data_IF_275508665187
#
_entry.id   IF_275508665187
#
_cell.length_a   1.000
_cell.length_b   1.000
_cell.length_c   1.000
_cell.angle_alpha   90.00
_cell.angle_beta   90.00
_cell.angle_gamma   90.00
#
_symmetry.space_group_name_H-M   'P 1'
#
loop_
_entity.id
_entity.type
_entity.pdbx_description
1 polymer ?
#
# COMPACT_ATOMS: atom_id res chain seq x y z
N UNK A 1 7.88 -32.82 24.53
CA UNK A 1 8.37 -32.88 23.24
C UNK A 1 9.57 -32.20 23.45
N UNK A 2 11.09 -32.41 23.30
CA UNK A 2 12.24 -32.86 23.50
C UNK A 2 12.23 -31.50 22.20
N UNK A 3 13.59 -30.49 22.45
CA UNK A 3 13.75 -28.67 21.55
C UNK A 3 14.68 -29.18 20.50
N UNK A 4 14.64 -30.78 20.12
CA UNK A 4 15.96 -31.16 18.85
C UNK A 4 14.80 -31.34 17.42
N UNK A 5 13.99 -30.54 17.22
CA UNK A 5 13.31 -30.47 15.76
C UNK A 5 13.10 -29.39 15.31
N UNK A 6 14.17 -28.96 14.37
CA UNK A 6 14.01 -27.85 13.35
C UNK A 6 12.42 -27.83 12.87
N UNK A 7 11.61 -26.95 12.81
CA UNK A 7 10.64 -26.61 12.67
C UNK A 7 10.74 -26.07 11.46
N UNK A 8 10.46 -26.57 10.17
CA UNK A 8 10.03 -25.73 8.76
C UNK A 8 8.72 -24.46 9.40
N UNK A 9 8.83 -23.58 8.10
CA UNK A 9 7.75 -22.81 8.38
C UNK A 9 6.25 -23.41 7.55
N UNK A 10 6.35 -24.10 6.85
CA UNK A 10 4.84 -25.10 6.64
C UNK A 10 4.40 -25.95 8.58
N UNK A 11 5.02 -26.36 8.49
CA UNK A 11 4.91 -27.07 10.11
C UNK A 11 4.41 -25.86 11.01
N UNK A 12 5.08 -24.85 11.72
CA UNK A 12 5.09 -23.94 12.47
C UNK A 12 4.11 -23.22 11.73
N UNK A 13 2.86 -22.73 10.73
CA UNK A 13 1.65 -22.51 10.18
C UNK A 13 0.72 -23.26 10.59
N UNK A 14 1.16 -24.42 10.38
CA UNK A 14 -0.18 -26.04 11.01
C UNK A 14 -0.26 -25.63 12.81
N UNK A 15 0.70 -25.14 13.53
CA UNK A 15 0.30 -24.93 14.89
C UNK A 15 -0.52 -24.06 15.39
N UNK A 16 -1.18 -24.22 16.37
CA UNK A 16 -1.98 -23.18 17.23
C UNK A 16 -1.22 -21.99 17.63
N UNK A 17 -1.86 -20.74 18.10
CA UNK A 17 -0.62 -19.44 18.69
C UNK A 17 -0.28 -20.08 19.40
N UNK A 18 -1.38 -20.54 20.66
CA UNK A 18 -1.17 -21.26 21.75
C UNK A 18 0.44 -22.36 21.90
N UNK A 19 0.57 -22.76 20.98
CA UNK A 19 1.38 -24.01 20.52
C UNK A 19 2.66 -22.98 19.92
N UNK A 20 2.74 -22.16 19.23
CA UNK A 20 3.44 -21.36 19.04
C UNK A 20 4.32 -20.52 19.56
N UNK A 21 3.74 -19.78 20.76
CA UNK A 21 4.15 -19.33 21.97
C UNK A 21 4.63 -20.52 22.61
N UNK A 22 4.61 -21.34 23.00
CA UNK A 22 5.67 -22.29 23.46
C UNK A 22 6.61 -22.42 23.18
N UNK A 23 6.98 -22.80 21.29
CA UNK A 23 8.10 -23.14 20.78
C UNK A 23 8.89 -21.66 21.23
N UNK A 24 8.04 -20.38 21.08
CA UNK A 24 8.86 -19.74 20.68
C UNK A 24 9.75 -19.02 22.24
N UNK A 25 8.94 -19.00 23.77
CA UNK A 25 9.29 -19.53 24.53
C UNK A 25 9.89 -20.58 25.01
N UNK A 26 10.45 -21.79 24.27
CA UNK A 26 11.58 -22.63 24.31
C UNK A 26 12.66 -22.06 23.92
N UNK A 27 12.53 -21.07 22.73
CA UNK A 27 13.69 -20.39 22.09
C UNK A 27 14.08 -19.20 22.89
N UNK A 28 13.51 -19.11 23.72
CA UNK A 28 13.95 -17.75 24.30
C UNK A 28 13.63 -16.64 24.00
N UNK A 29 12.60 -16.83 23.10
CA UNK A 29 12.39 -15.55 22.26
C UNK A 29 11.23 -14.61 22.69
N UNK A 30 11.89 -13.11 23.32
CA UNK A 30 11.57 -12.29 23.76
C UNK A 30 10.40 -11.51 23.07
N UNK A 31 9.46 -10.39 23.56
CA UNK A 31 8.54 -9.67 23.06
C UNK A 31 7.48 -9.80 22.89
N UNK A 32 6.66 -11.63 22.67
CA UNK A 32 5.99 -12.06 21.40
C UNK A 32 4.69 -11.78 22.09
N UNK A 33 4.31 -11.18 23.01
CA UNK A 33 3.20 -11.07 23.11
C UNK A 33 2.11 -9.93 22.26
N UNK A 34 1.66 -10.50 21.69
CA UNK A 34 0.29 -9.11 20.69
C UNK A 34 1.14 -8.86 19.54
N UNK A 35 1.99 -10.15 18.78
CA UNK A 35 2.44 -10.30 17.98
C UNK A 35 1.37 -11.29 16.94
N UNK A 36 1.58 -10.79 15.15
CA UNK A 36 0.51 -11.68 14.93
C UNK A 36 1.27 -12.83 14.60
N UNK A 37 0.38 -13.86 13.82
CA UNK A 37 0.71 -15.08 13.89
C UNK A 37 1.94 -15.59 12.89
N UNK A 38 2.12 -14.53 12.06
CA UNK A 38 2.89 -14.35 11.08
C UNK A 38 4.62 -13.81 11.36
N UNK A 39 4.26 -12.73 12.29
CA UNK A 39 5.65 -12.15 12.69
C UNK A 39 6.00 -13.00 14.31
N UNK A 40 5.21 -14.20 14.59
CA UNK A 40 5.92 -14.38 15.86
C UNK A 40 6.62 -16.12 14.95
N UNK A 41 5.73 -16.56 13.52
CA UNK A 41 6.57 -17.90 12.94
C UNK A 41 7.75 -17.29 12.46
N UNK A 42 8.26 -15.53 12.02
CA UNK A 42 9.48 -15.46 11.66
C UNK A 42 10.19 -14.80 12.53
N UNK A 43 10.06 -14.84 13.86
CA UNK A 43 10.57 -15.02 14.96
C UNK A 43 11.12 -15.64 15.71
N UNK A 44 10.18 -17.46 15.18
CA UNK A 44 10.84 -18.77 15.85
C UNK A 44 11.90 -18.54 14.85
N UNK A 45 11.77 -18.92 13.81
CA UNK A 45 12.79 -19.48 12.43
C UNK A 45 14.33 -18.26 12.69
N UNK A 46 13.83 -16.94 13.10
CA UNK A 46 15.48 -16.52 13.35
C UNK A 46 15.99 -17.27 14.39
N UNK A 47 15.18 -17.44 15.39
CA UNK A 47 16.10 -18.19 16.46
C UNK A 47 16.20 -18.66 16.60
N UNK A 48 15.65 -20.00 16.28
CA UNK A 48 16.24 -21.04 15.63
C UNK A 48 16.97 -21.44 14.68
N UNK A 49 17.41 -20.63 13.93
CA UNK A 49 18.58 -20.30 12.81
C UNK A 49 20.15 -19.75 13.24
N UNK A 50 19.70 -18.47 14.72
CA UNK A 50 20.94 -18.10 15.44
C UNK A 50 20.86 -19.16 16.72
N UNK A 51 20.75 -20.31 17.13
CA UNK A 51 20.92 -20.93 17.96
C UNK A 51 21.49 -22.31 17.42
N UNK A 52 21.56 -22.24 15.98
CA UNK A 52 22.10 -23.40 15.27
C UNK A 52 23.82 -22.27 14.67
N UNK A 53 24.26 -21.45 15.40
CA UNK A 53 25.33 -20.91 14.83
C UNK A 53 25.34 -20.39 13.65
N UNK A 54 24.18 -20.05 12.92
CA UNK A 54 24.25 -19.75 11.72
C UNK A 54 23.28 -18.19 12.11
N UNK A 55 23.86 -16.95 10.63
CA UNK A 55 22.88 -15.88 10.22
C UNK A 55 21.54 -16.13 9.46
N UNK A 56 20.64 -15.40 10.00
CA UNK A 56 19.70 -15.50 9.80
C UNK A 56 19.11 -13.96 9.02
N UNK A 57 18.80 -14.05 7.48
CA UNK A 57 18.41 -12.63 6.67
C UNK A 57 17.24 -12.93 5.89
N UNK A 58 16.77 -11.61 5.51
CA UNK A 58 15.36 -11.10 4.78
C UNK A 58 15.90 -9.93 3.76
N UNK A 59 14.83 -9.84 2.93
CA UNK A 59 14.89 -9.00 1.91
C UNK A 59 13.77 -9.56 0.86
N UNK A 60 13.73 -7.99 0.15
CA UNK A 60 12.97 -8.16 -1.01
C UNK A 60 13.97 -8.31 -2.37
N UNK A 61 13.50 -9.17 -3.64
CA UNK A 61 14.27 -9.75 -4.22
C UNK A 61 14.42 -8.53 -5.26
N UNK A 62 15.64 -8.48 -5.98
CA UNK A 62 15.47 -7.45 -7.16
C UNK A 62 16.57 -8.52 -7.88
N UNK A 63 16.16 -8.89 -9.03
CA UNK A 63 16.38 -9.84 -10.10
C UNK A 63 17.07 -8.49 -10.85
N UNK A 64 18.47 -8.52 -11.10
CA UNK A 64 19.53 -8.04 -12.44
C UNK A 64 19.05 -8.46 -13.85
N UNK A 65 20.00 -7.97 -14.69
CA UNK A 65 19.82 -7.95 -16.42
C UNK A 65 20.57 -9.52 -16.16
N UNK A 66 21.66 -9.51 -15.78
CA UNK A 66 22.49 -10.98 -15.53
C UNK A 66 21.66 -12.06 -14.70
N UNK A 67 21.15 -12.28 -14.11
CA UNK A 67 20.35 -13.21 -13.83
C UNK A 67 20.64 -13.81 -12.08
N UNK A 68 21.37 -13.23 -11.89
CA UNK A 68 21.53 -12.63 -10.21
C UNK A 68 20.78 -11.71 -9.55
N UNK A 69 20.78 -11.94 -8.46
CA UNK A 69 19.95 -10.68 -7.47
C UNK A 69 20.85 -10.40 -6.21
N UNK A 70 19.93 -9.32 -5.81
CA UNK A 70 20.26 -9.18 -4.46
C UNK A 70 18.91 -8.81 -3.52
N UNK A 71 18.55 -9.52 -2.07
CA UNK A 71 17.19 -8.91 -1.57
C UNK A 71 18.01 -7.32 -1.10
N UNK A 72 17.37 -6.49 -0.82
CA UNK A 72 17.34 -5.28 -0.90
C UNK A 72 16.47 -5.17 0.33
N UNK A 73 16.76 -4.38 1.49
CA UNK A 73 16.22 -4.37 2.77
C UNK A 73 15.33 -3.22 2.95
N UNK A 74 14.09 -3.14 3.36
CA UNK A 74 13.39 -1.94 3.61
C UNK A 74 13.80 -0.89 4.96
N UNK A 75 14.74 -1.13 5.32
CA UNK A 75 15.13 0.20 6.27
C UNK A 75 16.07 0.92 5.42
N UNK A 76 16.22 0.66 3.93
CA UNK A 76 17.19 1.38 3.26
C UNK A 76 16.33 1.62 1.72
N UNK A 77 14.82 1.31 2.06
CA UNK A 77 13.93 1.58 1.29
C UNK A 77 13.95 1.12 0.19
N UNK A 78 14.55 0.11 -0.41
CA UNK A 78 15.09 -0.96 -1.35
C UNK A 78 16.01 -0.45 -1.88
N UNK A 79 16.92 -0.08 -1.51
CA UNK A 79 17.60 0.84 -2.51
C UNK A 79 19.39 -0.30 -2.26
N UNK A 80 20.04 0.07 -3.19
CA UNK A 80 21.46 -1.00 -3.28
C UNK A 80 22.40 -0.29 -1.76
N UNK A 81 22.06 -1.48 -1.07
CA UNK A 81 22.73 -0.92 0.56
C UNK A 81 23.91 -2.04 1.10
N UNK A 82 24.72 -1.37 1.88
CA UNK A 82 26.13 -2.77 2.23
C UNK A 82 25.60 -3.90 2.55
N UNK A 83 24.44 -3.76 3.56
CA UNK A 83 24.00 -5.30 3.67
C UNK A 83 23.00 -6.20 2.86
N UNK A 84 23.12 -5.92 1.59
CA UNK A 84 21.89 -6.55 1.00
C UNK A 84 22.76 -7.92 0.77
N UNK A 85 21.94 -8.98 0.26
CA UNK A 85 22.31 -10.38 0.54
C UNK A 85 22.03 -10.76 -1.09
N UNK A 86 23.49 -11.32 -1.43
CA UNK A 86 23.29 -11.65 -2.93
C UNK A 86 22.85 -13.27 -2.75
N UNK A 87 21.93 -13.13 -4.03
CA UNK A 87 21.24 -14.57 -4.56
C UNK A 87 21.55 -14.82 -5.67
N UNK A 88 21.85 -16.92 -5.49
CA UNK A 88 22.13 -17.20 -7.10
C UNK A 88 21.45 -16.93 -8.06
N UNK A 89 21.75 -16.71 -9.69
CA UNK A 89 20.72 -17.68 -10.69
C UNK A 89 19.81 -18.93 -9.77
N UNK A 90 20.88 -19.75 -9.57
CA UNK A 90 20.49 -21.36 -9.31
C UNK A 90 19.17 -21.50 -8.43
N UNK A 91 19.09 -20.22 -7.31
CA UNK A 91 18.90 -20.06 -6.25
C UNK A 91 17.08 -19.64 -6.56
N UNK A 92 17.40 -18.40 -7.28
CA UNK A 92 16.23 -17.66 -8.42
C UNK A 92 15.64 -18.94 -8.88
N UNK A 93 16.45 -19.78 -9.78
CA UNK A 93 15.42 -20.47 -11.07
C UNK A 93 15.28 -21.90 -10.30
N UNK A 94 15.56 -22.42 -8.94
CA UNK A 94 14.99 -23.38 -7.92
C UNK A 94 13.86 -22.87 -7.78
N UNK A 95 13.66 -21.66 -7.30
CA UNK A 95 12.42 -21.40 -6.45
C UNK A 95 11.43 -20.68 -7.26
N UNK A 96 11.60 -20.67 -8.40
CA UNK A 96 10.90 -19.68 -9.36
C UNK A 96 10.79 -18.34 -9.46
N UNK A 97 11.64 -17.76 -8.62
CA UNK A 97 11.74 -16.45 -7.60
C UNK A 97 11.52 -14.74 -9.01
N UNK A 98 11.27 -14.38 -8.38
CA UNK A 98 11.23 -12.70 -9.04
C UNK A 98 11.00 -11.85 -8.15
N UNK A 99 11.71 -10.84 -9.21
CA UNK A 99 11.96 -9.14 -8.48
C UNK A 99 10.21 -8.60 -7.55
N UNK A 100 10.71 -8.66 -6.86
CA UNK A 100 9.09 -8.18 -5.49
C UNK A 100 9.22 -9.28 -4.54
N UNK A 101 9.82 -10.72 -4.71
CA UNK A 101 9.98 -11.64 -3.63
C UNK A 101 10.25 -11.55 -2.19
N UNK A 102 9.23 -10.99 -1.28
CA UNK A 102 10.26 -10.99 -0.20
C UNK A 102 10.92 -12.45 0.30
N UNK A 103 11.89 -12.50 0.17
CA UNK A 103 12.93 -13.86 0.72
C UNK A 103 13.67 -13.98 1.86
N UNK A 104 13.73 -14.84 2.90
CA UNK A 104 13.88 -15.47 4.10
C UNK A 104 14.67 -16.16 4.58
N UNK A 105 15.45 -16.17 4.87
CA UNK A 105 16.56 -17.98 5.24
C UNK A 105 18.12 -17.79 5.51
N UNK A 106 18.35 -18.85 5.62
CA UNK A 106 19.94 -18.49 6.28
C UNK A 106 20.99 -17.79 5.19
N UNK A 107 21.72 -17.22 5.86
CA UNK A 107 23.05 -16.44 5.46
C UNK A 107 24.30 -16.29 5.61
N UNK A 108 25.23 -15.86 5.09
CA UNK A 108 26.53 -16.20 5.28
C UNK A 108 27.19 -14.81 5.10
N UNK A 109 28.27 -14.57 5.80
CA UNK A 109 29.13 -13.41 5.63
C UNK A 109 29.68 -13.53 4.30
N UNK A 110 30.75 -12.65 3.59
CA UNK A 110 30.86 -12.77 2.51
C UNK A 110 32.54 -13.27 3.10
N UNK A 111 32.80 -14.43 1.91
CA UNK A 111 34.34 -14.80 2.23
C UNK A 111 35.20 -13.63 1.16
N UNK A 112 36.66 -14.28 1.42
CA UNK A 112 37.99 -13.62 1.25
C UNK A 112 37.33 -12.80 -0.73
N UNK A 113 37.47 -11.89 -1.11
CA UNK A 113 37.00 -11.34 -2.67
C UNK A 113 35.72 -10.85 -2.50
N UNK A 114 34.79 -11.55 -1.72
CA UNK A 114 33.21 -11.31 -2.31
C UNK A 114 33.32 -9.78 -0.92
N UNK A 115 31.99 -8.75 -1.22
CA UNK A 115 31.55 -7.87 -0.73
C UNK A 115 30.27 -7.81 -0.38
N UNK A 116 29.71 -8.89 -0.24
CA UNK A 116 27.74 -8.84 0.34
C UNK A 116 27.80 -10.30 0.97
N UNK A 117 26.73 -10.08 1.89
CA UNK A 117 26.29 -11.56 2.44
C UNK A 117 25.84 -12.23 0.99
N UNK A 118 25.91 -13.64 1.45
CA UNK A 118 25.02 -14.64 0.66
C UNK A 118 24.29 -15.47 0.97
N UNK A 119 22.93 -15.96 0.34
CA UNK A 119 22.22 -16.55 0.96
C UNK A 119 22.66 -18.03 0.59
N UNK A 120 22.61 -18.56 2.01
CA UNK A 120 22.72 -19.83 1.45
C UNK A 120 21.48 -21.32 1.54
N UNK A 121 20.43 -20.48 2.51
CA UNK A 121 19.41 -21.39 2.23
C UNK A 121 18.03 -20.58 2.04
N UNK A 122 16.92 -20.70 1.21
CA UNK A 122 16.13 -19.90 1.33
C UNK A 122 14.92 -20.59 2.14
N UNK A 123 14.88 -20.40 3.36
CA UNK A 123 13.51 -21.03 4.64
C UNK A 123 11.79 -20.39 4.29
N UNK A 124 11.97 -19.32 3.61
CA UNK A 124 10.53 -18.64 3.33
C UNK A 124 10.46 -17.87 2.10
N UNK A 125 9.58 -18.06 1.09
CA UNK A 125 9.60 -16.66 0.23
C UNK A 125 7.93 -16.25 0.47
N UNK A 126 8.15 -15.11 0.51
CA UNK A 126 6.45 -14.18 0.96
C UNK A 126 5.83 -14.80 2.21
N UNK A 127 6.35 -15.03 2.98
CA UNK A 127 6.16 -15.54 4.61
C UNK A 127 5.30 -17.15 4.20
N UNK A 128 5.79 -17.77 3.04
CA UNK A 128 4.94 -19.19 3.09
C UNK A 128 6.14 -19.93 3.15
N UNK A 129 5.97 -21.41 2.28
CA UNK A 129 6.80 -22.46 2.04
C UNK A 129 7.26 -22.04 0.85
N UNK A 130 8.88 -22.35 0.40
CA UNK A 130 9.59 -21.82 -0.56
C UNK A 130 8.62 -22.81 -1.75
N UNK A 131 8.27 -24.00 -1.31
CA UNK A 131 7.29 -24.58 -2.41
C UNK A 131 6.62 -24.62 -2.75
N UNK A 132 5.77 -23.80 -1.77
CA UNK A 132 4.04 -23.48 -2.67
C UNK A 132 4.67 -22.20 -3.38
N UNK A 133 5.41 -21.40 -3.57
CA UNK A 133 5.91 -20.36 -4.37
C UNK A 133 5.87 -21.34 -5.91
N UNK A 134 5.62 -22.20 -6.05
CA UNK A 134 5.93 -22.53 -7.43
C UNK A 134 4.53 -23.03 -8.09
N UNK A 135 3.44 -23.08 -7.34
CA UNK A 135 2.16 -23.54 -7.90
C UNK A 135 0.98 -22.48 -8.06
N UNK A 136 1.76 -20.43 -7.76
CA UNK A 136 1.04 -19.58 -7.71
C UNK A 136 0.63 -19.35 -9.14
N UNK A 137 -0.81 -18.95 -9.71
CA UNK A 137 -0.43 -17.76 -11.00
C UNK A 137 -0.29 -16.40 -10.83
N UNK A 138 0.33 -16.35 -12.25
CA UNK A 138 0.92 -15.03 -11.48
C UNK A 138 0.20 -13.57 -12.04
N UNK A 139 0.17 -12.63 -11.24
CA UNK A 139 -0.55 -11.38 -11.43
C UNK A 139 -1.02 -11.26 -12.34
N UNK A 140 -0.91 -11.04 -14.03
CA UNK A 140 -0.85 -10.73 -14.73
C UNK A 140 -1.74 -11.39 -15.38
N UNK A 141 -2.05 -12.77 -14.86
CA UNK A 141 -2.81 -14.11 -15.27
C UNK A 141 -4.07 -13.80 -14.45
N UNK A 142 -4.18 -13.23 -12.99
CA UNK A 142 -5.31 -13.25 -12.31
C UNK A 142 -6.56 -12.71 -13.13
N UNK A 143 -7.76 -12.94 -12.92
CA UNK A 143 -9.11 -12.29 -13.08
C UNK A 143 -9.09 -11.36 -12.62
N UNK A 144 -9.17 -10.08 -13.34
CA UNK A 144 -9.64 -8.73 -12.89
C UNK A 144 -11.14 -8.61 -12.45
N UNK A 145 -11.58 -8.22 -11.17
CA UNK A 145 -12.95 -7.85 -11.03
C UNK A 145 -13.12 -6.28 -10.67
N UNK A 146 -14.17 -5.72 -10.48
CA UNK A 146 -14.60 -4.52 -9.52
C UNK A 146 -14.89 -5.20 -8.00
N UNK A 147 -14.22 -3.77 -7.13
CA UNK A 147 -14.26 -4.22 -6.14
C UNK A 147 -15.54 -4.52 -5.03
N UNK A 148 -15.77 -5.50 -4.93
CA UNK A 148 -16.55 -5.89 -4.14
C UNK A 148 -17.12 -6.52 -2.53
N UNK A 149 -15.92 -6.06 -2.14
CA UNK A 149 -15.93 -6.26 -0.47
C UNK A 149 -15.31 -5.16 -0.06
N UNK A 150 -15.82 -4.18 0.43
CA UNK A 150 -15.58 -2.85 1.18
C UNK A 150 -14.50 -2.87 2.00
N UNK A 151 -13.65 -1.80 2.64
CA UNK A 151 -13.32 -1.60 3.73
C UNK A 151 -14.14 -0.40 3.87
N UNK A 152 -14.64 -0.51 5.37
CA UNK A 152 -15.18 0.09 6.17
C UNK A 152 -14.45 1.30 6.96
N UNK A 153 -14.20 2.64 6.72
CA UNK A 153 -12.93 3.37 7.32
C UNK A 153 -13.80 3.95 8.53
N UNK A 154 -14.50 4.08 9.06
CA UNK A 154 -15.38 4.54 10.59
C UNK A 154 -14.67 3.65 11.15
N UNK A 155 -14.35 4.49 12.48
CA UNK A 155 -13.41 3.92 13.71
C UNK A 155 -14.44 4.32 15.03
N UNK A 156 -13.56 5.54 15.39
CA UNK A 156 -14.12 6.29 16.42
C UNK A 156 -15.19 7.17 15.95
N UNK A 157 -16.14 7.30 17.07
CA UNK A 157 -17.56 8.33 16.89
C UNK A 157 -16.98 9.53 16.50
N UNK A 158 -15.94 9.91 17.08
CA UNK A 158 -14.83 11.38 16.76
C UNK A 158 -14.50 11.25 15.37
N UNK A 159 -14.37 10.24 15.07
CA UNK A 159 -13.26 10.40 13.53
C UNK A 159 -13.93 10.58 12.91
N UNK A 160 -14.50 11.98 12.51
CA UNK A 160 -15.37 12.33 11.15
C UNK A 160 -14.84 12.12 9.99
N UNK A 161 -13.96 12.35 9.42
CA UNK A 161 -13.55 12.68 8.39
C UNK A 161 -13.67 11.65 7.63
N UNK A 162 -13.06 10.79 8.31
CA UNK A 162 -13.10 9.00 7.80
C UNK A 162 -14.84 8.70 7.90
N UNK A 163 -15.89 8.73 8.20
CA UNK A 163 -17.17 9.06 8.50
C UNK A 163 -17.86 9.17 7.17
N UNK A 164 -17.43 10.33 6.89
CA UNK A 164 -17.22 11.07 5.84
C UNK A 164 -17.26 10.98 4.45
N UNK A 165 -15.67 10.18 4.23
CA UNK A 165 -15.07 9.29 3.51
C UNK A 165 -15.88 8.03 3.14
N UNK A 166 -16.68 7.62 4.26
CA UNK A 166 -17.62 5.83 3.81
C UNK A 166 -18.70 6.54 3.26
N UNK A 167 -19.48 7.52 3.27
CA UNK A 167 -20.82 7.76 3.08
C UNK A 167 -20.72 8.38 1.56
N UNK A 168 -19.28 9.03 1.35
CA UNK A 168 -19.41 9.60 -0.09
C UNK A 168 -17.87 9.05 -1.33
N UNK A 169 -17.07 8.57 -0.58
CA UNK A 169 -16.27 8.01 -1.03
C UNK A 169 -15.81 5.82 -0.96
N UNK A 170 -16.95 5.14 -1.00
CA UNK A 170 -16.75 3.99 0.07
C UNK A 170 -15.45 3.30 -0.86
N UNK A 171 -14.45 2.71 -0.32
CA UNK A 171 -13.07 2.57 -0.71
C UNK A 171 -13.12 1.11 -0.79
N UNK A 172 -12.94 -0.05 -1.91
CA UNK A 172 -13.11 -1.50 -1.96
C UNK A 172 -11.63 -2.42 -1.95
N UNK A 173 -11.70 -3.18 -1.98
CA UNK A 173 -10.29 -4.29 -2.03
C UNK A 173 -10.38 -3.90 -3.39
N UNK A 174 -9.16 -3.69 -3.82
CA UNK A 174 -9.00 -3.56 -5.18
C UNK A 174 -9.11 -1.91 -5.91
N UNK A 175 -9.68 -1.29 -5.12
CA UNK A 175 -9.96 -0.09 -5.70
C UNK A 175 -8.53 0.74 -6.17
N UNK A 176 -9.16 1.60 -7.23
CA UNK A 176 -8.29 2.36 -7.80
C UNK A 176 -8.25 3.38 -7.50
N UNK A 177 -8.18 4.61 -6.07
CA UNK A 177 -8.18 5.80 -6.10
C UNK A 177 -7.75 6.84 -6.46
N UNK A 178 -7.72 8.06 -6.31
CA UNK A 178 -7.22 9.13 -6.17
C UNK A 178 -7.88 9.97 -5.26
N UNK A 179 -7.02 10.80 -4.24
CA UNK A 179 -6.86 11.92 -3.02
C UNK A 179 -6.61 13.32 -4.47
N UNK A 180 -7.35 13.81 -4.83
CA UNK A 180 -7.14 15.23 -6.08
C UNK A 180 -6.96 16.21 -5.25
N UNK A 181 -6.30 17.03 -4.80
CA UNK A 181 -5.65 18.16 -3.65
C UNK A 181 -4.88 18.94 -4.23
N UNK A 182 -5.33 20.33 -4.42
CA UNK A 182 -4.01 21.79 -4.34
C UNK A 182 -3.21 21.78 -3.28
N UNK A 183 -2.41 22.14 -3.44
CA UNK A 183 -1.08 22.67 -2.57
C UNK A 183 -1.86 22.93 -0.75
N UNK A 184 -1.46 22.71 0.02
CA UNK A 184 -1.98 22.95 1.63
C UNK A 184 -3.45 22.85 1.62
N UNK A 185 -3.95 21.15 1.11
CA UNK A 185 -5.41 21.13 1.22
C UNK A 185 -5.82 20.14 2.21
N UNK A 186 -4.44 19.56 3.22
CA UNK A 186 -4.97 18.18 4.21
C UNK A 186 -4.52 17.09 3.10
N UNK A 187 -4.00 16.76 2.25
CA UNK A 187 -3.95 15.58 1.75
C UNK A 187 -3.19 14.28 2.03
N UNK A 188 -1.91 14.88 2.97
CA UNK A 188 -1.22 13.93 4.01
C UNK A 188 -2.48 13.49 5.20
N UNK A 189 -2.88 14.12 5.50
CA UNK A 189 -4.00 14.15 6.97
C UNK A 189 -5.11 12.83 6.69
N UNK A 190 -5.63 13.08 5.24
CA UNK A 190 -6.59 12.43 4.69
C UNK A 190 -5.70 10.51 4.55
N UNK A 191 -4.61 10.61 3.91
CA UNK A 191 -3.83 9.53 3.64
C UNK A 191 -3.59 8.81 4.98
N UNK A 192 -3.16 9.28 5.97
CA UNK A 192 -2.87 8.91 7.33
C UNK A 192 -4.01 7.95 7.83
N UNK A 193 -5.10 9.01 8.03
CA UNK A 193 -6.22 8.63 8.25
C UNK A 193 -6.63 6.85 8.06
N UNK A 194 -6.90 7.05 6.29
CA UNK A 194 -7.01 6.23 5.32
C UNK A 194 -6.31 4.90 6.11
N UNK A 195 -4.81 5.12 6.08
CA UNK A 195 -3.76 4.00 6.12
C UNK A 195 -3.77 3.23 7.70
N UNK A 196 -4.27 4.31 8.71
CA UNK A 196 -4.98 4.20 10.61
C UNK A 196 -5.99 3.45 10.45
N UNK A 197 -7.21 3.78 9.40
CA UNK A 197 -8.45 3.36 9.59
C UNK A 197 -8.39 1.49 8.93
N UNK A 198 -7.99 1.58 8.32
CA UNK A 198 -7.24 0.41 7.41
C UNK A 198 -6.56 -0.74 8.69
N UNK A 199 -5.31 -0.46 8.98
CA UNK A 199 -4.83 -1.02 9.85
C UNK A 199 -5.88 -1.38 10.90
N UNK A 200 -6.79 -0.54 11.80
CA UNK A 200 -7.06 -0.84 12.92
C UNK A 200 -8.36 -1.80 12.38
N UNK A 201 -9.19 -1.62 11.72
CA UNK A 201 -10.56 -2.58 11.31
C UNK A 201 -9.71 -3.37 10.12
N UNK A 202 -9.05 -3.97 9.41
CA UNK A 202 -8.09 -4.94 8.72
C UNK A 202 -6.96 -5.05 9.19
N UNK A 203 -6.64 -5.46 10.13
CA UNK A 203 -5.32 -6.03 10.82
C UNK A 203 -4.18 -6.52 9.62
N UNK A 204 -5.04 -7.67 8.88
CA UNK A 204 -4.72 -8.89 8.35
C UNK A 204 -4.32 -8.38 7.04
N UNK A 205 -4.81 -6.83 6.65
CA UNK A 205 -4.46 -6.11 5.31
C UNK A 205 -2.95 -5.36 5.45
N UNK A 206 -2.01 -5.76 3.88
CA UNK A 206 -0.66 -4.98 4.09
C UNK A 206 -0.29 -3.81 3.45
N UNK A 207 -0.40 -2.71 4.39
CA UNK A 207 -0.53 -1.63 4.22
C UNK A 207 1.40 -0.80 4.03
N UNK A 208 1.53 -0.19 2.98
CA UNK A 208 2.34 0.65 2.16
C UNK A 208 2.57 1.62 1.25
N UNK A 209 3.06 2.71 2.19
CA UNK A 209 2.86 3.86 1.87
C UNK A 209 4.39 4.38 1.21
N UNK A 210 4.45 4.95 0.27
CA UNK A 210 5.38 5.40 -1.03
C UNK A 210 5.16 6.62 -0.83
N UNK A 211 6.16 7.51 -0.42
CA UNK A 211 6.42 8.93 -0.70
C UNK A 211 7.14 8.92 -1.63
N UNK A 212 7.44 9.80 -2.73
CA UNK A 212 8.06 10.25 -3.58
C UNK A 212 8.51 11.68 -3.99
N UNK A 213 9.65 11.89 -3.77
CA UNK A 213 9.81 12.94 -4.32
C UNK A 213 8.94 14.06 -3.04
N UNK A 214 9.16 13.90 -1.54
CA UNK A 214 8.60 14.62 -0.79
C UNK A 214 9.47 14.56 -0.03
N UNK A 215 9.15 15.80 0.97
CA UNK A 215 10.10 16.59 1.90
C UNK A 215 10.61 15.44 3.56
N UNK A 216 11.90 15.33 3.54
CA UNK A 216 11.80 14.67 4.92
C UNK A 216 11.60 14.72 6.06
N UNK A 217 10.88 15.89 6.72
CA UNK A 217 10.35 15.70 7.55
C UNK A 217 8.87 15.29 7.15
N UNK A 218 8.19 15.40 6.53
CA UNK A 218 7.11 14.61 6.04
C UNK A 218 6.89 13.15 5.85
N UNK A 219 7.99 12.67 5.67
CA UNK A 219 8.47 11.21 5.78
C UNK A 219 8.71 11.02 6.97
N UNK A 220 9.38 11.55 8.15
CA UNK A 220 9.23 11.49 9.36
C UNK A 220 7.76 11.62 10.22
N UNK A 221 7.36 12.74 9.75
CA UNK A 221 5.53 12.55 10.31
C UNK A 221 4.83 11.25 9.80
N UNK A 222 5.16 10.56 8.35
CA UNK A 222 4.21 9.53 8.00
C UNK A 222 4.89 8.08 8.91
N UNK A 223 6.14 8.28 9.33
CA UNK A 223 7.07 6.92 9.75
C UNK A 223 5.89 6.73 11.18
N UNK A 224 5.95 7.99 12.04
CA UNK A 224 5.36 8.13 12.93
C UNK A 224 3.87 7.95 13.42
N UNK A 225 2.97 8.14 12.20
CA UNK A 225 2.20 8.65 12.33
C UNK A 225 1.19 7.38 11.86
N UNK A 226 1.55 6.40 10.90
CA UNK A 226 1.26 4.96 10.01
C UNK A 226 1.53 3.95 10.57
N UNK A 227 0.80 2.68 10.91
CA UNK A 227 0.85 1.33 10.85
C UNK A 227 1.19 0.62 9.89
N UNK A 228 2.07 1.09 9.10
CA UNK A 228 2.09 0.16 7.97
C UNK A 228 4.01 0.32 7.38
N UNK A 229 3.75 -0.71 6.26
CA UNK A 229 5.40 -0.16 5.58
C UNK A 229 5.28 1.62 5.25
N UNK A 230 6.29 1.96 5.32
CA UNK A 230 6.46 3.39 4.84
C UNK A 230 8.13 3.59 4.32
N UNK A 231 7.74 3.90 2.75
CA UNK A 231 9.02 4.03 1.37
C UNK A 231 9.36 5.01 1.66
N UNK A 232 10.21 5.57 1.23
CA UNK A 232 10.34 6.84 0.60
C UNK A 232 11.59 7.03 0.15
N UNK A 233 11.40 8.01 -1.18
CA UNK A 233 12.69 8.75 -1.46
C UNK A 233 12.35 10.30 -1.74
N UNK A 234 12.96 10.76 -0.79
CA UNK A 234 13.13 11.84 -0.54
C UNK A 234 13.40 13.10 -2.05
N UNK A 235 13.08 14.46 -2.02
CA UNK A 235 13.44 15.70 -3.00
C UNK A 235 14.98 15.65 -3.50
N UNK A 236 15.71 15.36 -2.50
CA UNK A 236 17.26 15.07 -2.43
C UNK A 236 17.56 14.12 -3.51
N UNK A 237 16.68 13.07 -3.80
CA UNK A 237 17.00 12.10 -4.62
C UNK A 237 17.23 11.86 -6.11
N UNK A 238 17.82 11.43 -7.41
CA UNK A 238 17.45 11.83 -8.70
C UNK A 238 16.44 10.81 -8.79
N UNK A 239 15.81 11.08 -10.27
CA UNK A 239 14.41 10.71 -10.92
C UNK A 239 14.56 9.38 -11.26
N UNK A 240 15.41 8.81 -11.10
CA UNK A 240 15.97 7.49 -11.79
C UNK A 240 15.54 6.25 -10.23
N UNK A 241 16.25 6.90 -9.47
CA UNK A 241 15.91 6.09 -7.82
C UNK A 241 14.06 6.26 -7.26
N UNK A 242 13.50 7.56 -7.88
CA UNK A 242 11.97 7.60 -7.54
C UNK A 242 11.50 6.52 -8.13
N UNK A 243 11.84 6.36 -9.86
CA UNK A 243 11.35 5.31 -10.49
C UNK A 243 11.38 3.68 -10.14
N UNK A 244 12.87 3.33 -9.89
CA UNK A 244 13.12 2.17 -9.18
C UNK A 244 12.67 1.82 -7.54
N UNK A 245 12.00 2.70 -6.35
CA UNK A 245 12.24 2.74 -5.63
C UNK A 245 9.97 2.07 -6.04
N UNK A 246 9.94 3.02 -6.60
CA UNK A 246 8.23 2.39 -6.89
C UNK A 246 8.25 1.09 -7.53
N UNK A 247 8.87 0.99 -8.63
CA UNK A 247 9.12 -0.30 -9.34
C UNK A 247 9.43 -1.29 -8.41
N UNK A 248 10.01 -1.40 -7.58
CA UNK A 248 10.44 -2.19 -6.46
C UNK A 248 9.16 -2.31 -5.62
N UNK A 249 8.01 -1.16 -4.85
CA UNK A 249 6.95 -1.70 -3.97
C UNK A 249 6.25 -1.99 -4.84
N UNK A 250 5.91 -2.08 -6.51
CA UNK A 250 4.76 -2.33 -7.07
C UNK A 250 4.97 -3.63 -7.39
N UNK A 251 6.43 -4.08 -7.57
CA UNK A 251 6.32 -5.71 -7.78
C UNK A 251 5.82 -6.44 -6.31
N UNK A 252 6.80 -6.10 -5.39
CA UNK A 252 6.10 -6.55 -3.75
C UNK A 252 5.03 -6.77 -3.50
N UNK A 253 4.28 -5.51 -4.20
CA UNK A 253 2.72 -5.59 -3.89
C UNK A 253 1.94 -7.15 -4.68
N UNK A 254 2.48 -6.83 -6.07
CA UNK A 254 2.41 -7.89 -6.71
C UNK A 254 2.30 -9.14 -6.56
N UNK A 255 3.39 -9.63 -5.87
CA UNK A 255 3.89 -10.82 -5.97
C UNK A 255 3.13 -11.29 -4.08
N UNK A 256 2.93 -10.12 -3.01
CA UNK A 256 2.14 -10.71 -2.36
C UNK A 256 0.70 -11.28 -2.98
N UNK A 257 -0.30 -10.42 -3.67
CA UNK A 257 -1.59 -10.82 -4.14
C UNK A 257 -1.11 -11.97 -4.56
N UNK A 258 -0.23 -12.44 -5.65
CA UNK A 258 -0.29 -13.50 -6.19
C UNK A 258 -0.35 -15.26 -4.54
N UNK A 259 -0.01 -14.58 -3.36
CA UNK A 259 -0.64 -15.63 -2.33
C UNK A 259 -1.61 -14.70 -1.44
N UNK A 260 -2.09 -14.16 -2.37
CA UNK A 260 -3.94 -14.14 -1.56
C UNK A 260 -3.99 -13.22 -0.90
N UNK A 261 -2.85 -12.15 -0.99
CA UNK A 261 -3.25 -11.00 0.27
C UNK A 261 -3.85 -9.97 -0.17
N UNK A 262 -4.45 -8.92 0.77
CA UNK A 262 -4.61 -8.14 0.07
C UNK A 262 -3.93 -6.76 0.81
N UNK A 263 -3.17 -6.03 -0.33
CA UNK A 263 -2.33 -5.27 -0.17
C UNK A 263 -3.04 -3.71 -0.65
N UNK A 264 -2.43 -2.32 0.27
CA UNK A 264 -2.96 -1.48 0.11
C UNK A 264 -1.73 -0.35 -0.07
N UNK A 265 -1.61 0.13 -1.07
CA UNK A 265 -0.84 1.12 -1.49
C UNK A 265 -1.22 2.09 -1.64
N UNK A 266 -0.24 3.36 -0.29
CA UNK A 266 -1.16 4.46 -0.52
C UNK A 266 0.43 5.40 -1.38
N UNK A 267 -0.12 6.14 -2.03
CA UNK A 267 1.22 6.89 -3.02
C UNK A 267 1.05 8.33 -2.95
N UNK A 268 2.36 9.11 -2.47
CA UNK A 268 1.95 10.33 -2.72
C UNK A 268 3.29 10.93 -2.96
N UNK A 269 3.15 10.89 -4.30
CA UNK A 269 2.55 11.19 -5.40
C UNK A 269 2.32 10.84 -6.64
N UNK A 270 1.14 10.28 -7.00
CA UNK A 270 1.44 9.65 -8.52
C UNK A 270 1.57 11.02 -9.69
N UNK A 271 1.46 12.12 -9.13
CA UNK A 271 2.24 13.37 -10.03
C UNK A 271 3.78 13.74 -10.10
N UNK A 272 3.80 13.29 -9.06
CA UNK A 272 5.47 13.42 -8.59
C UNK A 272 6.09 12.21 -9.95
N UNK A 273 5.64 11.17 -9.35
CA UNK A 273 5.86 10.09 -9.92
C UNK A 273 5.94 9.89 -11.08
N UNK A 274 4.78 10.48 -12.04
CA UNK A 274 4.67 10.89 -13.31
C UNK A 274 6.14 11.93 -13.98
N UNK A 275 5.89 12.87 -13.32
CA UNK A 275 7.29 13.58 -13.24
C UNK A 275 8.71 12.66 -13.47
N UNK A 276 8.71 11.97 -12.63
CA UNK A 276 10.41 11.56 -12.50
C UNK A 276 10.36 10.49 -13.90
N UNK A 277 9.17 9.93 -14.07
CA UNK A 277 9.31 8.56 -15.48
C UNK A 277 9.43 10.00 -16.69
N UNK A 278 8.75 11.07 -16.43
CA UNK A 278 9.06 12.02 -17.81
C UNK A 278 10.31 12.40 -17.80
N UNK A 279 11.05 12.69 -17.00
CA UNK A 279 12.45 13.13 -17.20
C UNK A 279 13.22 12.07 -17.13
N UNK A 280 13.06 10.64 -16.90
CA UNK A 280 13.81 9.35 -17.20
C UNK A 280 13.75 8.60 -18.80
N UNK A 281 12.53 9.05 -19.43
CA UNK A 281 12.45 8.47 -20.31
C UNK A 281 13.01 9.00 -21.42
N UNK A 282 13.40 7.94 -22.46
CA UNK A 282 14.40 8.93 -23.77
C UNK A 282 13.58 9.35 -24.07
N UNK A 283 13.80 10.36 -24.95
CA UNK A 283 12.23 10.94 -26.06
C UNK A 283 12.19 10.87 -27.30
N UNK A 284 10.54 10.07 -27.45
CA UNK A 284 10.16 9.89 -28.49
C UNK A 284 9.95 10.74 -29.54
N UNK A 285 9.78 11.95 -29.64
CA UNK A 285 10.19 13.09 -30.39
C UNK A 285 8.94 13.42 -30.33
N UNK A 286 7.73 12.77 -29.90
CA UNK A 286 6.10 13.42 -29.50
C UNK A 286 5.98 14.32 -28.07
N UNK A 287 5.78 15.35 -27.72
CA UNK A 287 5.60 15.52 -26.64
C UNK A 287 4.18 16.44 -26.73
N UNK A 288 3.69 15.96 -25.74
CA UNK A 288 2.54 16.54 -25.36
C UNK A 288 2.24 17.95 -24.72
N UNK A 289 0.86 18.13 -24.81
CA UNK A 289 1.17 19.81 -24.06
C UNK A 289 1.62 19.86 -22.62
N UNK A 290 2.50 21.18 -21.99
CA UNK A 290 3.01 20.80 -21.01
C UNK A 290 4.34 20.09 -20.58
N UNK A 291 4.59 19.56 -21.87
CA UNK A 291 6.16 19.02 -21.98
C UNK A 291 5.86 17.94 -21.82
N UNK A 292 4.90 17.16 -21.53
CA UNK A 292 5.38 15.45 -21.25
C UNK A 292 5.40 14.63 -22.63
N UNK A 293 6.14 13.78 -22.38
CA UNK A 293 6.60 13.03 -23.39
C UNK A 293 5.03 11.88 -23.64
N UNK A 294 4.95 11.63 -24.85
CA UNK A 294 3.66 10.44 -25.09
C UNK A 294 3.73 9.16 -24.58
N UNK A 295 5.26 8.73 -24.42
CA UNK A 295 5.68 7.47 -23.82
C UNK A 295 5.60 7.66 -21.84
N UNK A 296 5.84 8.65 -21.33
CA UNK A 296 6.19 9.03 -19.62
C UNK A 296 4.86 8.51 -19.62
N UNK A 297 3.90 8.38 -19.60
CA UNK A 297 2.97 8.26 -18.88
C UNK A 297 2.41 6.77 -19.27
N UNK A 298 2.76 5.87 -19.69
CA UNK A 298 2.55 4.19 -20.02
C UNK A 298 2.94 3.78 -18.75
N UNK A 299 3.99 4.05 -18.18
CA UNK A 299 4.36 3.31 -16.68
C UNK A 299 3.94 3.74 -15.93
N UNK A 300 3.52 5.13 -15.30
CA UNK A 300 2.74 5.51 -14.16
C UNK A 300 1.68 4.86 -14.03
N UNK A 301 0.57 4.91 -15.76
CA UNK A 301 -0.93 4.08 -15.98
C UNK A 301 -0.95 3.02 -15.57
N UNK A 302 0.07 1.80 -16.07
CA UNK A 302 0.73 0.82 -15.47
C UNK A 302 0.61 0.40 -13.85
N UNK A 303 1.15 1.61 -13.11
CA UNK A 303 1.07 1.22 -11.80
C UNK A 303 0.16 1.88 -11.07
N UNK A 304 -0.32 2.48 -11.60
CA UNK A 304 -1.95 3.04 -10.65
C UNK A 304 -2.95 2.34 -11.43
N UNK A 305 -2.90 1.39 -12.93
CA UNK A 305 -3.94 0.05 -13.09
C UNK A 305 -3.64 -0.90 -12.87
N UNK A 306 -2.57 -0.94 -11.71
CA UNK A 306 -2.28 -2.36 -11.56
C UNK A 306 -3.33 -3.02 -10.21
N UNK A 307 -3.85 -2.20 -9.39
CA UNK A 307 -5.02 -1.86 -8.59
C UNK A 307 -6.28 -2.85 -9.70
N UNK A 308 -6.82 -3.70 -8.63
CA UNK A 308 -7.96 -4.19 -9.04
C UNK A 308 -8.11 -5.81 -7.81
N UNK A 309 -9.33 -5.98 -7.92
CA UNK A 309 -9.55 -6.97 -7.13
C UNK A 309 -9.51 -8.48 -7.90
N UNK A 310 -9.15 -9.51 -7.16
CA UNK A 310 -8.54 -10.37 -7.81
C UNK A 310 -10.13 -11.79 -7.55
N UNK A 311 -10.52 -12.52 -8.17
CA UNK A 311 -11.22 -13.55 -8.25
C UNK A 311 -10.51 -15.06 -7.40
N UNK A 312 -9.53 -15.43 -7.44
CA UNK A 312 -9.21 -16.57 -6.81
C UNK A 312 -8.08 -16.32 -5.70
N UNK A 313 -8.78 -14.90 -5.23
CA UNK A 313 -8.24 -14.30 -3.87
C UNK A 313 -7.16 -13.33 -3.64
N UNK A 314 -7.21 -12.51 -2.40
CA UNK A 314 -6.64 -11.35 -2.52
C UNK A 314 -7.32 -9.91 -3.08
N UNK A 315 -6.09 -8.94 -2.86
CA UNK A 315 -6.47 -8.00 -3.97
C UNK A 315 -5.43 -6.72 -3.88
N UNK A 316 -5.54 -6.18 -4.83
CA UNK A 316 -4.25 -4.79 -4.79
C UNK A 316 -5.27 -3.66 -5.04
N UNK A 317 -5.19 -2.54 -3.75
CA UNK A 317 -5.81 -1.05 -3.61
C UNK A 317 -4.69 -0.79 -3.80
N UNK A 318 -4.70 0.66 -4.79
CA UNK A 318 -3.73 1.80 -4.88
C UNK A 318 -4.36 3.03 -4.55
N UNK A 319 -4.49 3.93 -4.05
CA UNK A 319 -4.59 5.45 -3.22
C UNK A 319 -3.65 5.98 -3.65
N UNK A 320 -3.46 6.95 -4.80
CA UNK A 320 -2.62 7.93 -5.07
C UNK A 320 -3.08 9.33 -4.75
N UNK A 321 -1.82 10.36 -4.68
CA UNK A 321 -2.54 11.77 -4.23
C UNK A 321 -2.30 12.26 -6.02
N UNK A 322 -2.80 13.40 -5.99
CA UNK A 322 -2.76 13.98 -7.49
C UNK A 322 -2.84 14.93 -7.42
N UNK A 323 -2.34 16.20 -7.65
CA UNK A 323 -1.96 17.84 -7.31
C UNK A 323 -2.43 18.35 -8.23
N UNK A 324 -3.48 19.17 -7.91
CA UNK A 324 -3.95 20.19 -9.02
C UNK A 324 -3.86 21.62 -8.05
N UNK A 325 -4.26 22.44 -9.70
CA UNK A 325 -4.05 24.11 -9.16
C UNK A 325 -2.63 24.64 -8.43
N UNK A 326 -1.48 23.59 -9.29
CA UNK A 326 -0.06 24.31 -9.20
C UNK A 326 0.48 25.58 -10.12
N UNK A 327 -0.33 25.60 -10.92
CA UNK A 327 -0.05 26.38 -11.72
C UNK A 327 1.04 25.73 -12.99
N UNK A 328 0.86 24.91 -13.07
CA UNK A 328 1.56 24.26 -13.81
C UNK A 328 0.77 23.34 -15.30
N UNK A 329 0.83 23.13 -16.28
CA UNK A 329 0.14 22.86 -17.63
C UNK A 329 0.71 21.68 -17.74
N UNK A 330 1.67 20.84 -16.73
CA UNK A 330 2.01 19.75 -16.90
C UNK A 330 1.53 18.59 -15.95
N UNK A 331 1.21 19.15 -15.05
CA UNK A 331 0.70 18.58 -13.90
C UNK A 331 -0.94 18.24 -14.31
N UNK A 332 -1.90 19.40 -15.18
CA UNK A 332 -3.09 19.68 -15.28
C UNK A 332 -3.08 18.34 -16.19
N UNK A 333 -2.50 18.59 -17.26
CA UNK A 333 -2.25 16.98 -18.34
C UNK A 333 -1.85 15.91 -17.48
N UNK A 334 -1.52 15.70 -16.88
CA UNK A 334 -0.55 14.23 -15.65
C UNK A 334 -2.23 14.07 -15.37
N UNK A 335 -3.28 14.61 -14.42
CA UNK A 335 -4.22 14.90 -13.75
C UNK A 335 -5.08 14.36 -14.83
N UNK A 336 -5.43 15.07 -15.95
CA UNK A 336 -6.64 14.30 -16.97
C UNK A 336 -6.25 12.89 -17.38
N UNK A 337 -5.41 12.87 -17.60
CA UNK A 337 -4.78 11.28 -18.32
C UNK A 337 -4.81 10.48 -17.40
N UNK A 338 -4.58 10.43 -15.97
CA UNK A 338 -4.81 9.88 -15.03
C UNK A 338 -6.63 9.33 -14.27
N UNK A 339 -7.47 10.89 -14.44
CA UNK A 339 -8.91 10.61 -14.10
C UNK A 339 -9.49 9.74 -15.05
N UNK A 340 -8.88 9.17 -16.09
CA UNK A 340 -9.77 7.98 -16.85
C UNK A 340 -9.33 6.55 -16.08
N UNK A 341 -8.07 6.55 -15.61
CA UNK A 341 -7.56 5.28 -15.02
C UNK A 341 -8.29 4.79 -13.83
N UNK A 342 -8.43 6.00 -12.80
CA UNK A 342 -8.72 5.65 -11.51
C UNK A 342 -10.64 5.08 -11.55
N UNK A 343 -10.83 4.84 -10.47
CA UNK A 343 -12.58 4.23 -10.21
C UNK A 343 -12.99 5.21 -8.88
N UNK A 344 -12.10 5.63 -8.42
CA UNK A 344 -12.60 6.79 -7.20
C UNK A 344 -11.72 7.84 -7.22
N UNK A 345 -12.46 9.01 -7.06
CA UNK A 345 -11.87 10.40 -7.11
C UNK A 345 -12.33 11.22 -5.26
N UNK A 346 -11.52 11.44 -4.73
CA UNK A 346 -11.71 12.05 -3.39
C UNK A 346 -11.12 13.57 -4.06
N UNK A 347 -12.11 14.43 -4.09
CA UNK A 347 -11.34 16.22 -4.18
C UNK A 347 -11.22 16.71 -3.03
N UNK A 348 -10.01 17.80 -2.55
CA UNK A 348 -10.13 18.25 -2.11
C UNK A 348 -10.23 19.77 -2.09
N UNK A 349 -11.44 20.44 -1.18
CA UNK A 349 -11.68 22.05 -1.39
C UNK A 349 -10.71 23.12 -0.86
N UNK A 350 -10.26 23.91 -1.68
CA UNK A 350 -9.26 25.17 -1.06
C UNK A 350 -9.44 26.06 -0.35
N UNK A 351 -11.13 26.33 -0.73
CA UNK A 351 -12.03 27.39 0.49
C UNK A 351 -12.46 26.01 1.66
N UNK A 352 -12.89 25.35 1.34
CA UNK A 352 -12.62 24.65 2.87
C UNK A 352 -11.72 24.68 4.29
N UNK A 353 -10.41 24.60 3.27
CA UNK A 353 -9.09 23.98 4.07
C UNK A 353 -9.12 25.96 4.57
N UNK A 354 -8.90 26.96 4.01
CA UNK A 354 -9.35 28.28 4.02
C UNK A 354 -9.96 28.71 5.26
N UNK A 355 -11.00 28.49 5.05
CA UNK A 355 -11.96 28.66 6.80
C UNK A 355 -12.07 27.50 7.60
N UNK A 356 -11.18 26.47 7.54
CA UNK A 356 -10.67 25.87 8.37
C UNK A 356 -11.91 24.36 8.62
N UNK A 357 -12.58 24.72 7.90
CA UNK A 357 -13.45 23.42 7.74
C UNK A 357 -12.73 22.34 7.10
N UNK A 358 -12.73 21.14 8.22
CA UNK A 358 -12.35 19.79 7.85
C UNK A 358 -12.98 18.70 8.32
N UNK A 359 -13.24 17.30 7.35
CA UNK A 359 -12.20 16.80 6.26
C UNK A 359 -12.90 18.24 5.10
N UNK A 360 -11.44 18.99 4.60
CA UNK A 360 -12.02 20.00 3.23
C UNK A 360 -12.06 19.33 2.50
N UNK A 361 -12.94 17.99 2.06
CA UNK A 361 -13.63 17.24 0.71
C UNK A 361 -14.50 17.95 -0.13
N UNK A 362 -14.61 17.87 -0.92
CA UNK A 362 -15.78 18.71 -2.00
C UNK A 362 -16.76 17.40 -2.31
N UNK A 363 -17.84 17.68 -1.56
CA UNK A 363 -18.76 16.38 -1.18
C UNK A 363 -19.50 16.46 -3.29
N UNK A 364 -19.08 17.29 -4.03
CA UNK A 364 -19.90 17.09 -5.31
C UNK A 364 -19.48 16.71 -6.28
N UNK A 365 -18.25 17.17 -6.07
CA UNK A 365 -17.17 16.25 -6.80
C UNK A 365 -16.36 14.70 -6.67
N UNK A 366 -16.60 14.41 -5.42
CA UNK A 366 -16.29 13.38 -4.90
C UNK A 366 -16.91 11.96 -5.13
N UNK A 367 -16.64 10.99 -5.39
CA UNK A 367 -17.28 9.81 -6.44
C UNK A 367 -16.53 8.47 -6.14
N UNK A 368 -17.40 7.55 -6.01
CA UNK A 368 -16.58 6.19 -6.54
C UNK A 368 -17.69 5.25 -7.53
N UNK A 369 -16.93 4.69 -8.52
CA UNK A 369 -17.41 3.88 -9.45
C UNK A 369 -18.26 2.93 -8.97
N UNK A 370 -19.15 2.62 -9.37
CA UNK A 370 -20.03 0.77 -8.85
C UNK A 370 -19.98 0.65 -7.17
N UNK A 371 -20.24 2.20 -6.71
CA UNK A 371 -20.81 2.21 -5.19
C UNK A 371 -22.23 0.94 -4.52
N UNK A 372 -22.77 0.54 -5.84
CA UNK A 372 -23.75 -0.25 -5.30
C UNK A 372 -22.93 -1.66 -5.10
N UNK A 373 -21.91 -2.13 -5.49
CA UNK A 373 -21.33 -2.88 -5.16
C UNK A 373 -20.34 -2.64 -3.84
N UNK A 374 -20.44 -2.10 -3.59
CA UNK A 374 -19.95 -1.36 -1.87
C UNK A 374 -20.76 -1.23 -0.86
N UNK A 375 -21.80 -0.79 -1.31
CA UNK A 375 -22.80 -0.66 -0.58
C UNK A 375 -24.07 -1.58 -0.67
N UNK A 376 -24.99 -1.57 0.65
CA UNK A 376 -26.61 -1.99 0.52
C UNK A 376 -27.08 -1.08 -0.28
N UNK A 377 -28.41 -2.06 -0.60
CA UNK A 377 -29.20 -0.92 -1.19
C UNK A 377 -30.10 -0.13 0.23
N UNK A 378 -30.32 -0.30 1.16
CA UNK A 378 -30.69 0.45 2.05
C UNK A 378 -29.47 1.81 2.44
N UNK A 379 -28.77 1.57 2.47
CA UNK A 379 -27.47 2.53 2.76
C UNK A 379 -27.52 3.47 1.14
N UNK A 380 -27.03 2.90 0.06
CA UNK A 380 -26.97 3.27 -0.93
C UNK A 380 -28.16 4.58 -0.97
N UNK A 381 -29.51 3.75 -1.18
CA UNK A 381 -30.42 4.99 -0.85
C UNK A 381 -30.77 6.21 -0.25
N UNK A 382 -30.23 5.86 1.23
CA UNK A 382 -30.14 6.88 2.00
C UNK A 382 -28.64 7.81 2.03
N UNK A 383 -27.44 7.80 0.94
CA UNK A 383 -26.37 8.21 0.77
C UNK A 383 -27.30 9.16 -0.42
N UNK A 384 -28.21 8.51 -1.67
CA UNK A 384 -28.56 9.36 -2.09
C UNK A 384 -29.19 10.60 -1.84
N UNK A 385 -30.62 10.44 -1.11
CA UNK A 385 -30.53 11.01 -0.64
C UNK A 385 -30.07 12.26 0.06
N UNK A 386 -29.41 12.08 1.04
CA UNK A 386 -28.30 12.93 1.57
C UNK A 386 -27.45 13.51 0.44
N UNK A 387 -27.27 12.88 -0.38
CA UNK A 387 -26.25 13.74 -2.20
C UNK A 387 -27.28 14.61 -2.02
N UNK A 388 -28.46 14.58 -2.53
CA UNK A 388 -29.40 15.65 -3.38
C UNK A 388 -29.50 16.73 -1.90
N UNK A 389 -30.01 16.77 -0.86
CA UNK A 389 -29.55 17.36 0.02
C UNK A 389 -28.54 18.32 0.02
N UNK A 390 -27.48 17.80 0.23
CA UNK A 390 -26.14 18.43 0.48
C UNK A 390 -25.76 19.48 -1.05
N UNK A 391 -26.17 18.63 -2.13
CA UNK A 391 -26.23 19.41 -3.82
C UNK A 391 -26.30 20.47 -3.50
N UNK A 392 -27.78 21.15 -3.06
CA UNK A 392 -28.55 22.41 -3.11
C UNK A 392 -27.96 22.92 -2.10
N UNK A 393 -27.21 22.95 -1.30
CA UNK A 393 -26.41 23.70 -0.56
C UNK A 393 -25.25 24.26 -1.14
N UNK A 394 -24.15 25.39 -0.98
CA UNK A 394 -22.97 26.00 -1.36
C UNK A 394 -21.88 24.72 -0.40
N UNK A 395 -20.79 24.65 -0.95
CA UNK A 395 -19.87 23.44 -0.62
C UNK A 395 -19.60 23.70 1.05
N UNK A 396 -19.71 24.92 1.90
CA UNK A 396 -18.87 24.95 3.29
C UNK A 396 -20.15 24.96 4.17
N UNK A 397 -21.20 25.30 3.49
CA UNK A 397 -22.28 24.79 4.40
C UNK A 397 -23.09 23.41 4.43
N UNK A 398 -22.98 22.96 3.45
CA UNK A 398 -22.71 21.35 3.02
C UNK A 398 -21.71 20.59 4.22
N UNK A 399 -20.65 21.06 4.07
CA UNK A 399 -19.87 20.28 4.99
C UNK A 399 -20.40 20.49 6.25
N UNK A 400 -20.39 21.82 6.89
CA UNK A 400 -20.85 22.51 8.01
C UNK A 400 -22.26 21.62 8.75
N UNK A 401 -22.66 21.56 7.73
CA UNK A 401 -24.44 20.24 7.88
C UNK A 401 -24.48 19.21 8.41
N UNK A 402 -23.09 18.50 6.93
CA UNK A 402 -22.99 17.18 7.66
C UNK A 402 -22.30 16.86 8.59
N UNK A 403 -21.59 17.62 8.97
CA UNK A 403 -20.35 17.25 10.44
C UNK A 403 -21.24 17.57 11.38
N UNK A 404 -22.01 18.41 11.46
CA UNK A 404 -22.95 19.17 12.78
C UNK A 404 -24.04 17.84 13.26
N UNK A 405 -24.45 17.07 12.02
CA UNK A 405 -25.37 16.06 11.88
C UNK A 405 -24.71 14.56 11.98
N UNK A 406 -23.38 14.34 11.83
CA UNK A 406 -22.40 13.45 12.35
C UNK A 406 -22.35 13.50 14.03
N UNK A 407 -21.86 14.55 13.84
CA UNK A 407 -21.39 14.84 15.49
C UNK A 407 -22.67 15.13 16.69
N UNK A 408 -24.00 14.00 15.82
CA UNK A 408 -25.06 13.97 16.71
C UNK A 408 -24.99 12.22 17.26
N UNK A 409 -24.69 11.72 16.44
CA UNK A 409 -24.50 10.47 16.35
C UNK A 409 -23.17 9.62 16.49
N UNK A 410 -23.60 8.34 16.97
CA UNK A 410 -22.12 7.67 17.06
C UNK A 410 -21.25 7.22 16.20
N UNK A 411 -21.96 6.66 15.32
CA UNK A 411 -22.10 6.02 13.85
C UNK A 411 -22.82 6.24 12.57
N UNK A 412 -22.64 5.80 11.15
CA UNK A 412 -22.87 6.44 10.31
C UNK A 412 -24.23 5.65 9.83
N UNK A 413 -24.28 4.39 10.57
CA UNK A 413 -25.47 3.75 10.54
C UNK A 413 -26.60 4.53 10.83
N UNK A 414 -26.68 5.03 12.74
CA UNK A 414 -27.62 5.62 13.53
C UNK A 414 -27.63 7.16 12.55
N UNK A 415 -26.54 7.59 12.33
CA UNK A 415 -27.10 8.74 11.50
C UNK A 415 -27.72 8.72 10.21
N UNK A 416 -27.70 7.44 9.29
CA UNK A 416 -28.61 7.36 8.60
C UNK A 416 -30.08 7.00 8.35
N UNK A 417 -29.86 6.29 9.74
CA UNK A 417 -31.26 5.60 9.93
C UNK A 417 -31.96 6.98 10.70
N UNK A 418 -31.23 7.92 11.27
CA UNK A 418 -32.24 9.16 11.58
C UNK A 418 -32.79 9.71 10.77
N UNK A 419 -31.78 9.71 9.44
CA UNK A 419 -32.84 11.10 8.12
C UNK A 419 -34.05 10.50 7.93
N UNK A 420 -35.12 9.19 8.33
CA UNK A 420 -36.12 9.04 8.25
C UNK A 420 -37.20 9.48 8.96
N UNK A 421 -36.79 10.64 10.15
CA UNK A 421 -37.57 11.15 10.94
C UNK A 421 -37.22 12.73 10.90
#
# INVERSE_FOLDING_TARGET
MTVSQKLDIGKLKSLKISELNKVARDLNVNGVSGLRKQDLIFKVLQAQTEMAGLIFGEGVLEVLPDGFGFLRSVNYNYLPGPDDIYISPSQIKKFSLRTGDTVSGQIRPPKEGEKYFALLKVEAVNFESPESAKDKILFDNLTPLYPNVRYKMETKAKELTVRVMDLLTPIGKGQRGMIVAPPYSGKTIIMQKIANSIAHNYPDTIIMVLLIDERPEEVTDMERSVKGEVISSTFDEPADRHVQVAEMVLEKAKRLVEHKKDVVVLLDSITRLARAYNTVVPHSGKILSGGVDSNALHKPKRFLGAARNIEEGGSLTIIGTALIDTGSRMDEVIFEEFKGTGNMELQLDRNLFQRRVYPAIDIKRSNTRKEDLLLDEKELQRVWVLRKVLNELNTVEAMELLLQKLGRTKTNEEFLESMNQ
#
